data_IF_233604208114
#
_entry.id   IF_233604208114
#
_cell.length_a   1.000
_cell.length_b   1.000
_cell.length_c   1.000
_cell.angle_alpha   90.00
_cell.angle_beta   90.00
_cell.angle_gamma   90.00
#
_symmetry.space_group_name_H-M   'P 1'
#
loop_
_entity.id
_entity.type
_entity.pdbx_description
1 polymer ?
#
# COMPACT_ATOMS: atom_id res chain seq x y z
N UNK A 1 -15.24 6.33 11.32
CA UNK A 1 -15.48 6.77 9.90
C UNK A 1 -13.98 7.64 9.56
N UNK A 2 -13.23 6.67 8.67
CA UNK A 2 -11.60 7.19 8.76
C UNK A 2 -11.43 7.59 7.20
N UNK A 3 -11.13 8.79 7.34
CA UNK A 3 -11.47 9.86 6.38
C UNK A 3 -10.09 8.85 5.27
N UNK A 4 -9.22 8.58 5.50
CA UNK A 4 -8.33 7.94 4.88
C UNK A 4 -8.30 7.02 4.15
N UNK A 5 -9.70 6.13 4.29
CA UNK A 5 -10.04 4.84 3.35
C UNK A 5 -10.50 5.01 2.05
N UNK A 6 -11.62 6.38 1.88
CA UNK A 6 -12.06 6.83 1.00
C UNK A 6 -11.44 7.00 -0.47
N UNK A 7 -10.16 7.62 0.06
CA UNK A 7 -9.05 8.43 -1.06
C UNK A 7 -8.04 7.80 -1.62
N UNK A 8 -7.56 6.02 -0.85
CA UNK A 8 -6.89 4.91 -1.73
C UNK A 8 -8.31 4.32 -2.53
N UNK A 9 -9.57 4.25 -2.59
CA UNK A 9 -10.08 3.54 -3.47
C UNK A 9 -10.68 4.33 -4.48
N UNK A 10 -10.91 5.44 -4.15
CA UNK A 10 -10.62 6.31 -5.67
C UNK A 10 -9.73 6.43 -6.74
N UNK A 11 -8.50 6.30 -5.69
CA UNK A 11 -7.31 5.92 -6.80
C UNK A 11 -7.16 4.83 -7.24
N UNK A 12 -7.30 3.85 -6.58
CA UNK A 12 -6.93 2.65 -6.54
C UNK A 12 -7.95 2.62 -8.50
N UNK A 13 -9.73 2.66 -7.65
CA UNK A 13 -10.77 2.79 -8.77
C UNK A 13 -10.56 3.56 -10.26
N UNK A 14 -9.20 4.67 -10.37
CA UNK A 14 -9.48 5.65 -11.57
C UNK A 14 -8.17 4.86 -12.14
N UNK A 15 -7.26 3.92 -11.56
CA UNK A 15 -6.11 3.24 -12.02
C UNK A 15 -6.70 2.27 -12.97
N UNK A 16 -7.68 1.86 -12.41
CA UNK A 16 -8.10 0.33 -13.30
C UNK A 16 -9.02 1.06 -14.18
N UNK A 17 -9.68 1.84 -14.37
CA UNK A 17 -10.67 2.70 -15.26
C UNK A 17 -9.63 3.45 -16.54
N UNK A 18 -8.48 3.92 -15.72
CA UNK A 18 -7.67 5.09 -16.77
C UNK A 18 -6.46 4.32 -16.87
N UNK A 19 -6.21 3.39 -17.96
CA UNK A 19 -4.84 3.23 -18.15
C UNK A 19 -3.66 3.91 -18.17
N UNK A 20 -4.10 5.05 -18.80
CA UNK A 20 -3.03 6.39 -19.00
C UNK A 20 -3.05 6.70 -17.48
N UNK A 21 -3.52 7.36 -17.07
CA UNK A 21 -3.51 7.61 -15.37
C UNK A 21 -3.05 6.47 -14.77
N UNK A 22 -2.93 5.19 -15.13
CA UNK A 22 -2.35 4.41 -14.15
C UNK A 22 -0.50 3.94 -15.15
N UNK A 23 -0.39 4.41 -15.75
CA UNK A 23 0.75 4.55 -16.66
C UNK A 23 1.75 5.36 -15.86
N UNK A 24 1.02 6.89 -15.88
CA UNK A 24 1.39 7.84 -15.12
C UNK A 24 2.17 7.20 -13.63
N UNK A 25 0.96 6.74 -12.98
CA UNK A 25 0.93 6.75 -11.83
C UNK A 25 2.03 5.95 -11.30
N UNK A 26 2.28 4.52 -11.89
CA UNK A 26 3.27 3.90 -12.00
C UNK A 26 5.15 4.51 -12.44
N UNK A 27 4.62 5.30 -12.73
CA UNK A 27 6.50 5.77 -12.87
C UNK A 27 6.43 6.90 -12.40
N UNK A 28 5.42 7.64 -12.00
CA UNK A 28 5.87 8.97 -10.68
C UNK A 28 4.54 8.67 -9.98
N UNK A 29 4.40 7.93 -8.94
CA UNK A 29 3.33 8.24 -7.90
C UNK A 29 3.43 9.33 -7.40
N UNK A 30 4.42 9.99 -6.82
CA UNK A 30 4.45 11.59 -6.35
C UNK A 30 3.87 12.65 -6.68
N UNK A 31 4.48 12.40 -8.12
CA UNK A 31 3.69 13.56 -8.75
C UNK A 31 2.16 13.31 -9.14
N UNK A 32 1.58 12.48 -9.42
CA UNK A 32 0.28 12.03 -9.89
C UNK A 32 -0.76 12.30 -8.44
N UNK A 33 0.04 11.76 -7.51
CA UNK A 33 -0.93 11.75 -5.97
C UNK A 33 -0.68 13.30 -5.81
N UNK A 34 0.08 14.44 -5.89
CA UNK A 34 0.42 15.82 -5.83
C UNK A 34 -0.94 16.56 -6.53
N UNK A 35 -1.29 15.88 -7.48
CA UNK A 35 -2.69 16.48 -8.50
C UNK A 35 -3.54 16.41 -7.66
N UNK A 36 -4.12 14.77 -7.18
CA UNK A 36 -4.99 14.67 -6.46
C UNK A 36 -4.90 15.42 -5.27
N UNK A 37 -3.95 15.84 -4.87
CA UNK A 37 -4.12 16.83 -3.08
C UNK A 37 -3.41 15.73 -1.97
N UNK A 38 -3.03 14.58 -2.52
CA UNK A 38 -2.61 13.71 -1.63
C UNK A 38 -0.80 14.22 -1.27
N UNK A 39 -0.24 14.75 -0.34
CA UNK A 39 1.22 15.23 -0.36
C UNK A 39 1.86 14.28 0.32
N UNK A 40 2.80 13.59 -0.57
CA UNK A 40 3.77 12.31 0.12
C UNK A 40 4.75 13.16 1.20
N UNK A 41 5.39 13.06 2.11
CA UNK A 41 6.20 13.89 3.01
C UNK A 41 7.54 13.96 2.93
N UNK A 42 8.40 14.77 2.70
CA UNK A 42 9.71 15.32 2.48
C UNK A 42 10.63 13.71 2.65
N UNK A 43 11.34 13.35 1.83
CA UNK A 43 12.48 12.43 2.59
C UNK A 43 11.86 11.06 1.99
N UNK A 44 10.72 10.92 2.12
CA UNK A 44 9.86 9.63 1.65
C UNK A 44 9.77 9.03 -0.10
N UNK A 45 10.31 7.82 -0.28
CA UNK A 45 10.03 7.70 -1.34
C UNK A 45 9.18 6.66 -1.56
N UNK A 46 8.08 7.31 -2.61
CA UNK A 46 6.58 6.38 -2.61
C UNK A 46 7.58 4.95 -4.24
N UNK A 47 6.81 3.81 -4.19
CA UNK A 47 6.82 3.20 -5.15
C UNK A 47 5.03 2.02 -5.11
N UNK A 48 4.75 2.14 -6.19
CA UNK A 48 3.53 1.61 -6.26
C UNK A 48 3.67 0.33 -7.13
N UNK A 49 3.61 -0.61 -6.71
CA UNK A 49 3.93 -1.86 -7.75
C UNK A 49 2.07 -2.69 -7.75
N UNK A 50 2.08 -3.13 -9.37
CA UNK A 50 1.07 -3.80 -9.43
C UNK A 50 1.30 -5.25 -9.02
N UNK A 51 0.06 -5.68 -8.32
CA UNK A 51 -0.25 -7.08 -8.19
C UNK A 51 -0.34 -7.59 -9.41
N UNK A 52 0.03 -8.74 -10.30
CA UNK A 52 0.01 -9.44 -10.87
C UNK A 52 -0.04 -10.84 -10.86
N UNK A 53 -0.78 -11.70 -12.01
CA UNK A 53 -0.27 -13.08 -11.14
C UNK A 53 0.58 -14.02 -11.40
N UNK A 54 1.89 -13.08 -12.06
CA UNK A 54 3.13 -13.95 -12.64
C UNK A 54 4.24 -13.08 -11.45
N UNK A 55 3.63 -12.51 -10.69
CA UNK A 55 4.51 -11.75 -9.75
C UNK A 55 4.01 -11.54 -8.16
N UNK A 56 4.72 -12.38 -7.35
CA UNK A 56 3.92 -12.50 -5.94
C UNK A 56 5.15 -11.19 -4.89
N UNK A 57 4.13 -10.25 -4.41
CA UNK A 57 4.64 -9.13 -3.70
C UNK A 57 5.15 -9.58 -2.15
N UNK A 58 6.20 -8.97 -1.69
CA UNK A 58 5.92 -9.53 -0.39
C UNK A 58 6.52 -8.23 0.05
N UNK A 59 6.02 -7.16 1.13
CA UNK A 59 6.25 -6.09 1.96
C UNK A 59 7.14 -6.88 3.28
N UNK A 60 8.43 -6.87 2.97
CA UNK A 60 8.97 -6.82 4.12
C UNK A 60 9.82 -5.56 5.26
N UNK A 61 9.38 -4.95 6.61
CA UNK A 61 9.27 -4.20 6.89
C UNK A 61 10.98 -3.90 7.66
N UNK A 62 11.56 -2.67 7.14
CA UNK A 62 12.74 -2.74 7.82
C UNK A 62 12.90 -3.52 9.41
N UNK A 63 14.05 -3.93 9.74
CA UNK A 63 14.74 -4.36 10.97
C UNK A 63 14.50 -3.63 11.72
N UNK A 64 13.52 -3.86 13.16
CA UNK A 64 13.70 -2.92 14.13
C UNK A 64 15.22 -2.62 14.73
N UNK A 65 15.90 -1.25 14.90
CA UNK A 65 17.11 -1.27 15.09
C UNK A 65 17.36 -1.36 16.52
N UNK A 66 17.52 -2.32 17.23
CA UNK A 66 18.11 -2.99 18.64
C UNK A 66 17.76 -4.21 18.87
N UNK A 67 18.57 -5.34 19.24
CA UNK A 67 18.24 -6.55 19.92
C UNK A 67 17.32 -6.05 21.35
N UNK A 68 16.48 -7.05 21.25
CA UNK A 68 15.24 -7.30 22.77
C UNK A 68 14.33 -6.25 22.32
N UNK A 69 13.41 -6.57 21.33
CA UNK A 69 11.55 -6.02 21.52
C UNK A 69 11.15 -6.26 22.73
N UNK A 70 10.84 -5.33 23.79
CA UNK A 70 9.70 -5.51 24.55
C UNK A 70 8.30 -5.99 23.75
N UNK A 71 7.60 -7.33 24.47
CA UNK A 71 6.40 -7.49 23.81
C UNK A 71 5.20 -6.69 23.23
N UNK A 72 5.61 -5.63 23.76
CA UNK A 72 4.69 -3.91 23.09
C UNK A 72 5.09 -3.78 21.77
N UNK A 73 6.84 -4.00 21.25
CA UNK A 73 6.98 -3.72 20.12
C UNK A 73 7.13 -4.98 19.22
N UNK A 74 6.98 -6.41 19.73
CA UNK A 74 6.17 -7.53 18.89
C UNK A 74 4.87 -6.98 18.41
N UNK A 75 3.77 -6.58 19.04
CA UNK A 75 3.06 -6.77 18.54
C UNK A 75 2.44 -5.26 17.65
N UNK A 76 3.71 -4.37 17.72
CA UNK A 76 3.63 -3.01 16.14
C UNK A 76 3.83 -3.90 15.13
N UNK A 77 4.47 -5.06 15.10
CA UNK A 77 5.25 -5.93 13.91
C UNK A 77 4.17 -6.98 13.40
N UNK A 78 3.60 -7.56 15.01
CA UNK A 78 2.97 -8.41 14.53
C UNK A 78 1.44 -8.24 14.05
N UNK A 79 0.80 -7.19 14.38
CA UNK A 79 0.03 -6.23 14.26
C UNK A 79 -0.27 -6.06 12.56
N UNK A 80 -0.48 -7.22 12.00
CA UNK A 80 -0.46 -7.30 10.35
C UNK A 80 -1.89 -6.44 10.28
N UNK A 81 -2.08 -5.53 10.28
CA UNK A 81 -3.06 -4.59 9.62
C UNK A 81 -2.81 -4.53 8.32
N UNK A 82 -2.59 -5.75 7.57
CA UNK A 82 -2.96 -5.56 6.48
C UNK A 82 -4.67 -6.45 6.51
N UNK A 83 -5.41 -5.78 5.92
CA UNK A 83 -6.61 -6.15 5.57
C UNK A 83 -6.62 -7.48 4.48
N UNK A 84 -5.97 -8.41 5.07
CA UNK A 84 -6.01 -9.32 3.59
C UNK A 84 -7.55 -10.10 3.77
N UNK A 85 -8.07 -9.19 2.70
CA UNK A 85 -9.25 -9.85 2.23
C UNK A 85 -8.89 -11.17 0.93
N UNK A 86 -8.46 -12.49 2.90
CA UNK A 86 -8.73 -13.64 1.97
C UNK A 86 -10.22 -13.45 2.04
N UNK A 87 -11.48 -13.44 1.25
CA UNK A 87 -11.93 -14.36 0.46
C UNK A 87 -11.42 -15.89 0.18
N UNK A 88 -11.59 -16.85 0.85
CA UNK A 88 -11.08 -18.02 -0.02
C UNK A 88 -12.25 -18.03 -0.28
N UNK A 89 -12.29 -17.88 -2.02
CA UNK A 89 -13.22 -18.75 -2.94
C UNK A 89 -13.31 -20.31 -2.48
N UNK A 90 -14.84 -20.61 -2.35
CA UNK A 90 -15.63 -21.53 -1.70
C UNK A 90 -14.85 -22.93 -2.81
N UNK A 91 -14.60 -24.01 -1.69
CA UNK A 91 -14.65 -25.10 -1.59
C UNK A 91 -15.85 -26.09 -0.82
N UNK A 92 -17.05 -26.15 -1.41
CA UNK A 92 -17.99 -26.92 -1.62
C UNK A 92 -19.37 -26.78 -1.22
#
# INVERSE_FOLDING_TARGET
>A
MNTQSNAYSRLVTKAWTDPDFKTRLLADPKAVMAESGLEVPEGIRLNIVEDTSDIINIVLPASPAGGALSEQDLEKVAGGTFSAIFSCYEWC
#
